data_IF_383488299028
#
_entry.id   IF_383488299028
#
_cell.length_a   1.000
_cell.length_b   1.000
_cell.length_c   1.000
_cell.angle_alpha   90.00
_cell.angle_beta   90.00
_cell.angle_gamma   90.00
#
_symmetry.space_group_name_H-M   'P 1'
#
loop_
_entity.id
_entity.type
_entity.pdbx_description
1 polymer ?
#
# COMPACT_ATOMS: atom_id res chain seq x y z
N UNK A 1 16.32 1.43 -24.66
CA UNK A 1 16.30 2.39 -22.99
C UNK A 1 15.56 0.81 -22.23
N UNK A 2 16.36 0.00 -21.05
CA UNK A 2 15.39 -0.90 -20.71
C UNK A 2 14.33 -0.53 -19.71
N UNK A 3 13.45 -1.40 -20.06
CA UNK A 3 11.98 -1.29 -19.32
C UNK A 3 12.45 -1.65 -18.08
N UNK A 4 12.54 -0.54 -16.56
CA UNK A 4 12.18 -0.99 -15.40
C UNK A 4 10.91 -1.77 -15.38
N UNK A 5 11.10 -2.68 -15.04
CA UNK A 5 10.26 -3.86 -14.59
C UNK A 5 9.82 -3.62 -13.15
N UNK A 6 8.62 -3.21 -13.04
CA UNK A 6 8.67 -2.81 -11.54
C UNK A 6 7.20 -4.24 -11.12
N UNK A 7 7.79 -4.89 -10.71
CA UNK A 7 7.23 -6.53 -9.88
C UNK A 7 6.37 -6.01 -8.57
N UNK A 8 5.25 -6.02 -8.27
CA UNK A 8 4.42 -5.87 -7.15
C UNK A 8 3.64 -7.13 -6.54
N UNK A 9 3.77 -7.69 -4.98
CA UNK A 9 3.30 -8.51 -4.47
C UNK A 9 2.74 -8.26 -3.52
N UNK A 10 1.60 -8.51 -3.26
CA UNK A 10 0.34 -8.60 -2.18
C UNK A 10 -0.23 -9.22 -1.76
N UNK A 11 -0.33 -9.17 -0.35
CA UNK A 11 -1.33 -10.40 0.28
C UNK A 11 -2.38 -10.12 -0.18
N UNK A 12 -2.87 -11.51 0.21
CA UNK A 12 -4.54 -11.41 -0.76
C UNK A 12 -5.24 -11.07 0.27
N UNK A 13 -4.95 -10.99 1.59
CA UNK A 13 -6.09 -11.47 2.97
C UNK A 13 -5.65 -10.14 3.96
N UNK A 14 -6.01 -9.25 4.36
CA UNK A 14 -5.78 -8.37 5.73
C UNK A 14 -4.80 -9.56 7.15
N UNK A 15 -3.74 -8.62 7.30
CA UNK A 15 -2.76 -9.47 8.46
C UNK A 15 -3.92 -9.53 9.72
N UNK A 16 -3.59 -9.72 10.96
CA UNK A 16 -4.13 -9.64 12.14
C UNK A 16 -4.00 -8.06 12.21
N UNK A 17 -3.52 -7.01 12.09
CA UNK A 17 -3.15 -6.18 12.11
C UNK A 17 -4.14 -5.24 11.35
N UNK A 18 -5.05 -6.11 10.29
CA UNK A 18 -5.80 -5.04 9.70
C UNK A 18 -5.46 -4.28 8.47
N UNK A 19 -3.86 -4.77 8.24
CA UNK A 19 -3.25 -4.50 6.78
C UNK A 19 -3.18 -5.43 5.79
N UNK A 20 -3.16 -4.52 4.33
CA UNK A 20 -2.74 -5.69 3.67
C UNK A 20 -1.60 -5.33 3.45
N UNK A 21 -0.42 -5.77 3.29
CA UNK A 21 1.35 -6.50 3.59
C UNK A 21 1.14 -6.74 2.11
N UNK A 22 2.55 -5.74 1.38
CA UNK A 22 2.89 -6.48 0.37
C UNK A 22 4.74 -5.98 0.11
N UNK A 23 4.72 -6.14 -1.18
CA UNK A 23 6.41 -6.02 -1.23
C UNK A 23 6.71 -5.03 -2.88
N UNK A 24 7.28 -4.18 -3.29
CA UNK A 24 7.71 -3.85 -4.42
C UNK A 24 8.91 -3.83 -5.30
N UNK A 25 9.43 -4.31 -5.80
CA UNK A 25 10.53 -4.22 -6.64
C UNK A 25 10.69 -3.35 -8.00
N UNK A 26 11.73 -2.56 -8.20
CA UNK A 26 11.99 -1.95 -8.97
C UNK A 26 13.53 -1.89 -9.48
N UNK A 27 13.80 -2.72 -10.71
CA UNK A 27 15.23 -2.83 -10.93
C UNK A 27 15.75 -3.58 -9.56
N UNK A 28 16.79 -3.10 -9.19
CA UNK A 28 17.43 -3.59 -7.78
C UNK A 28 16.62 -2.92 -6.73
N UNK A 29 16.28 -2.06 -6.38
CA UNK A 29 15.41 -1.20 -5.30
C UNK A 29 14.28 -2.42 -5.09
N UNK A 30 14.20 -1.95 -3.57
CA UNK A 30 12.76 -3.23 -2.95
C UNK A 30 12.56 -2.11 -1.98
N UNK A 31 11.37 -1.99 -1.69
CA UNK A 31 10.16 -1.30 -0.96
C UNK A 31 8.98 -2.27 -0.45
N UNK A 32 8.82 -1.62 1.03
CA UNK A 32 7.48 -2.07 1.67
C UNK A 32 6.93 -1.73 1.92
N UNK A 33 5.21 -2.25 1.12
CA UNK A 33 4.53 -1.86 0.83
C UNK A 33 3.06 -1.88 2.12
N UNK A 34 2.37 -0.96 2.62
CA UNK A 34 1.10 -1.70 3.60
C UNK A 34 -0.03 -0.34 3.05
N UNK A 35 -0.95 -1.19 2.70
CA UNK A 35 -2.35 -0.63 2.44
C UNK A 35 -3.21 -0.69 3.89
N UNK A 36 -3.43 0.41 4.17
CA UNK A 36 -4.38 0.40 5.30
C UNK A 36 -5.79 0.78 4.63
N UNK A 37 -6.71 -0.14 4.94
CA UNK A 37 -8.31 0.02 4.70
C UNK A 37 -9.04 1.09 5.64
N UNK A 38 -10.29 1.66 5.05
CA UNK A 38 -10.70 2.40 5.56
C UNK A 38 -11.51 1.95 6.84
N UNK A 39 -12.05 2.93 8.03
CA UNK A 39 -12.62 2.43 9.23
C UNK A 39 -13.61 1.60 8.91
N UNK A 40 -14.46 1.67 8.48
CA UNK A 40 -15.56 0.77 7.94
C UNK A 40 -14.94 -0.45 7.52
N UNK A 41 -14.33 -0.85 6.80
CA UNK A 41 -13.54 -2.20 6.73
C UNK A 41 -11.88 -2.34 7.45
N UNK A 42 -11.69 -1.84 8.28
CA UNK A 42 -10.48 -2.03 9.22
C UNK A 42 -11.10 -2.81 10.66
N UNK A 43 -10.44 -4.04 10.20
CA UNK A 43 -11.11 -5.21 11.34
C UNK A 43 -9.80 -5.30 12.20
N UNK A 44 -8.85 -4.40 12.34
CA UNK A 44 -7.32 -5.05 12.93
C UNK A 44 -7.32 -4.88 14.13
N UNK A 45 -7.43 -5.52 15.19
CA UNK A 45 -7.11 -5.57 16.66
C UNK A 45 -6.45 -4.41 17.18
N UNK A 46 -4.80 -4.37 16.36
CA UNK A 46 -4.17 -3.32 16.55
C UNK A 46 -3.24 -2.31 15.89
N UNK A 47 -3.26 -1.06 16.20
CA UNK A 47 -3.49 -0.05 15.34
C UNK A 47 -1.60 0.56 15.34
N UNK A 48 -0.80 0.38 14.69
CA UNK A 48 0.48 1.01 14.25
C UNK A 48 1.03 2.31 14.52
N UNK A 49 1.72 3.18 15.50
CA UNK A 49 1.84 3.89 15.67
C UNK A 49 1.78 5.20 14.01
N UNK A 50 1.19 5.50 14.17
CA UNK A 50 1.36 6.93 12.71
C UNK A 50 0.23 6.40 11.66
N UNK A 51 0.09 5.38 12.07
CA UNK A 51 -1.12 5.10 10.82
C UNK A 51 -2.12 4.96 11.33
N UNK A 52 -3.35 6.07 10.75
CA UNK A 52 -4.47 6.46 10.91
C UNK A 52 -5.28 5.76 9.68
N UNK A 53 -6.74 4.79 10.06
CA UNK A 53 -7.08 4.29 9.11
C UNK A 53 -7.96 5.78 8.81
N UNK A 54 -8.52 5.94 7.25
CA UNK A 54 -9.26 6.97 7.10
C UNK A 54 -10.85 6.42 6.82
N UNK A 55 -11.85 7.49 7.22
CA UNK A 55 -13.07 7.29 7.21
C UNK A 55 -14.04 6.53 6.07
N UNK A 56 -13.41 6.87 4.54
CA UNK A 56 -13.79 6.41 3.34
C UNK A 56 -12.46 6.05 2.77
N UNK A 57 -11.25 6.21 3.12
CA UNK A 57 -10.60 5.85 1.84
C UNK A 57 -9.53 4.89 2.13
N UNK A 58 -8.80 4.04 1.17
CA UNK A 58 -7.60 3.22 1.47
C UNK A 58 -6.43 4.26 1.42
N UNK A 59 -5.63 4.04 2.60
CA UNK A 59 -4.41 4.80 2.57
C UNK A 59 -3.03 3.65 1.75
N UNK A 60 -2.23 4.43 1.15
CA UNK A 60 -0.94 3.23 0.80
C UNK A 60 0.01 4.40 1.39
N UNK A 61 0.62 3.29 1.89
CA UNK A 61 2.21 3.75 2.80
C UNK A 61 3.09 2.84 1.75
N UNK A 62 4.13 3.42 1.59
CA UNK A 62 5.92 3.07 1.08
C UNK A 62 6.83 3.29 2.01
N UNK A 63 7.59 2.37 3.09
CA UNK A 63 8.62 2.24 3.09
C UNK A 63 8.21 3.32 4.91
N UNK A 64 6.52 3.30 5.25
CA UNK A 64 5.96 3.96 6.00
C UNK A 64 5.67 5.37 5.99
N UNK A 65 5.84 5.80 4.65
CA UNK A 65 5.73 6.93 4.51
C UNK A 65 4.14 7.31 3.53
N UNK A 66 2.89 7.85 3.73
CA UNK A 66 1.69 7.76 3.30
C UNK A 66 1.94 8.65 1.80
N UNK A 67 2.29 8.04 0.52
CA UNK A 67 2.23 8.52 -0.76
C UNK A 67 0.87 8.62 -1.37
N UNK A 68 -0.06 8.31 -1.43
CA UNK A 68 -1.27 8.43 -1.80
C UNK A 68 -2.80 7.96 -0.75
N UNK A 69 -3.54 8.38 -1.20
CA UNK A 69 -4.91 7.84 -0.87
C UNK A 69 -6.29 7.87 -1.57
N UNK A 70 -6.80 6.90 -1.83
CA UNK A 70 -7.92 6.37 -2.98
C UNK A 70 -9.22 5.61 -2.15
N UNK A 71 -10.41 6.08 -2.35
CA UNK A 71 -12.03 5.44 -1.98
C UNK A 71 -12.58 4.21 -2.68
N UNK A 72 -11.75 3.31 -3.20
CA UNK A 72 -11.47 2.32 -3.68
C UNK A 72 -10.25 1.00 -4.24
N UNK A 73 -10.59 -0.09 -3.42
CA UNK A 73 -9.60 -0.88 -3.62
C UNK A 73 -9.00 -1.40 -4.48
N UNK A 74 -9.96 -1.40 -5.76
CA UNK A 74 -9.14 -1.65 -7.03
C UNK A 74 -7.96 -1.07 -7.48
N UNK A 75 -8.15 0.84 -6.85
CA UNK A 75 -7.04 1.77 -7.61
C UNK A 75 -6.26 1.90 -6.51
N UNK A 76 -5.98 0.73 -5.31
CA UNK A 76 -4.91 0.88 -4.38
C UNK A 76 -3.88 0.32 -5.69
N UNK A 77 -4.00 -0.52 -6.05
CA UNK A 77 -2.79 -1.41 -7.14
C UNK A 77 -2.49 -0.20 -8.55
N UNK A 78 -3.21 1.10 -8.67
CA UNK A 78 -3.35 1.54 -9.85
C UNK A 78 -2.41 2.80 -8.75
N UNK A 79 -2.41 3.06 -7.88
CA UNK A 79 -1.36 3.93 -7.24
C UNK A 79 0.05 3.58 -6.74
N UNK A 80 0.53 2.36 -6.30
CA UNK A 80 1.41 2.29 -6.52
C UNK A 80 2.53 2.39 -8.04
N UNK A 81 1.87 1.88 -8.95
CA UNK A 81 2.12 1.85 -10.40
C UNK A 81 2.90 3.59 -10.39
N UNK A 82 1.40 4.41 -9.93
CA UNK A 82 2.17 5.71 -10.03
C UNK A 82 2.49 6.49 -9.06
N UNK A 83 2.93 6.05 -7.86
CA UNK A 83 3.65 6.61 -6.73
C UNK A 83 5.29 6.09 -6.84
N UNK A 84 5.75 5.22 -7.25
CA UNK A 84 6.75 4.49 -7.67
C UNK A 84 7.20 5.99 -8.51
N UNK A 85 8.21 6.94 -8.31
CA UNK A 85 8.22 7.63 -9.58
C UNK A 85 9.35 7.30 -10.69
N UNK A 86 8.93 7.80 -11.63
CA UNK A 86 9.24 7.45 -12.80
C UNK A 86 10.82 8.39 -13.03
N UNK A 87 11.86 8.56 -12.06
CA UNK A 87 13.23 8.80 -11.93
C UNK A 87 14.15 7.46 -12.76
#
# INVERSE_FOLDING_TARGET
MAEINTRIELSSMPDGYGFIYGQAWRGEQHFNINVLPPVSQWSGQMRLPNYEPHATDWILYVDGEEIARVSEREAVEDMFQKALPKR
#
